data_IF_557239474116
#
_entry.id   IF_557239474116
#
_cell.length_a   1.000
_cell.length_b   1.000
_cell.length_c   1.000
_cell.angle_alpha   90.00
_cell.angle_beta   90.00
_cell.angle_gamma   90.00
#
_symmetry.space_group_name_H-M   'P 1'
#
loop_
_entity.id
_entity.type
_entity.pdbx_description
1 polymer ?
#
# COMPACT_ATOMS: atom_id res chain seq x y z
N UNK A 1 -26.44 -48.04 -11.07
CA UNK A 1 -27.40 -47.42 -11.23
C UNK A 1 -26.63 -45.61 -10.38
N UNK A 2 -25.98 -45.47 -11.49
CA UNK A 2 -24.87 -44.20 -10.90
C UNK A 2 -23.79 -43.84 -11.45
N UNK A 3 -24.13 -43.02 -12.94
CA UNK A 3 -23.07 -42.38 -13.69
C UNK A 3 -23.84 -41.20 -13.91
N UNK A 4 -25.28 -41.41 -14.09
CA UNK A 4 -26.13 -40.12 -14.40
C UNK A 4 -25.91 -39.05 -12.77
N UNK A 5 -25.45 -39.69 -11.76
CA UNK A 5 -25.77 -38.70 -10.99
C UNK A 5 -24.35 -38.25 -10.69
N UNK A 6 -23.34 -38.71 -11.04
CA UNK A 6 -22.40 -38.37 -11.00
C UNK A 6 -21.92 -37.11 -11.94
N UNK A 7 -22.71 -37.20 -13.04
CA UNK A 7 -22.91 -36.12 -14.51
C UNK A 7 -23.42 -35.12 -14.02
N UNK A 8 -24.87 -35.26 -13.04
CA UNK A 8 -25.42 -34.67 -12.71
C UNK A 8 -25.02 -33.34 -11.36
N UNK A 9 -23.95 -34.25 -10.50
CA UNK A 9 -23.37 -33.57 -9.68
C UNK A 9 -22.44 -32.79 -10.10
N UNK A 10 -21.66 -33.23 -11.12
CA UNK A 10 -20.45 -32.55 -11.66
C UNK A 10 -20.99 -31.32 -12.09
N UNK A 11 -22.01 -30.75 -13.52
CA UNK A 11 -23.06 -30.20 -13.64
C UNK A 11 -23.49 -28.98 -12.71
N UNK A 12 -23.87 -29.10 -11.20
CA UNK A 12 -24.23 -28.84 -10.44
C UNK A 12 -22.82 -27.89 -9.94
N UNK A 13 -21.58 -28.56 -9.73
CA UNK A 13 -20.62 -28.33 -9.40
C UNK A 13 -20.16 -26.78 -10.30
N UNK A 14 -20.70 -27.76 -11.10
CA UNK A 14 -19.52 -26.14 -11.86
C UNK A 14 -20.86 -25.09 -12.33
N UNK A 15 -21.87 -25.00 -12.46
CA UNK A 15 -23.07 -23.89 -12.18
C UNK A 15 -22.77 -23.25 -11.07
N UNK A 16 -22.32 -23.79 -9.76
CA UNK A 16 -22.06 -22.84 -8.48
C UNK A 16 -20.70 -22.43 -8.49
N UNK A 17 -20.08 -23.26 -8.77
CA UNK A 17 -18.30 -22.51 -9.28
C UNK A 17 -18.62 -21.35 -10.04
N UNK A 18 -19.56 -21.42 -11.34
CA UNK A 18 -19.35 -20.12 -12.13
C UNK A 18 -20.51 -19.05 -11.83
N UNK A 19 -20.98 -19.40 -11.09
CA UNK A 19 -22.33 -18.02 -9.80
C UNK A 19 -20.92 -17.58 -8.93
N UNK A 20 -20.21 -18.16 -8.10
CA UNK A 20 -19.74 -18.03 -6.71
C UNK A 20 -18.60 -16.90 -7.82
N UNK A 21 -17.66 -17.01 -9.19
CA UNK A 21 -17.06 -16.37 -9.81
C UNK A 21 -17.42 -15.28 -9.92
N UNK A 22 -18.94 -15.26 -10.77
CA UNK A 22 -19.84 -14.03 -10.99
C UNK A 22 -19.31 -13.15 -9.72
N UNK A 23 -20.58 -13.41 -8.64
CA UNK A 23 -20.58 -13.16 -7.30
C UNK A 23 -19.28 -12.62 -7.13
N UNK A 24 -18.09 -13.17 -6.95
CA UNK A 24 -16.51 -12.47 -6.84
C UNK A 24 -16.46 -11.55 -7.69
N UNK A 25 -16.44 -11.51 -8.63
CA UNK A 25 -16.10 -10.53 -9.79
C UNK A 25 -16.94 -9.18 -9.77
N UNK A 26 -18.55 -9.66 -9.49
CA UNK A 26 -19.53 -8.02 -8.87
C UNK A 26 -18.93 -7.64 -7.82
N UNK A 27 -18.66 -8.05 -7.14
CA UNK A 27 -17.74 -7.62 -5.29
C UNK A 27 -16.63 -6.81 -5.37
N UNK A 28 -15.52 -7.84 -6.66
CA UNK A 28 -14.35 -7.20 -6.83
C UNK A 28 -14.65 -5.81 -7.99
N UNK A 29 -15.47 -5.32 -7.88
CA UNK A 29 -15.24 -4.11 -8.78
C UNK A 29 -15.00 -2.95 -7.83
N UNK A 30 -13.43 -3.10 -7.72
CA UNK A 30 -13.18 -1.59 -7.23
C UNK A 30 -13.56 -0.73 -8.28
N UNK A 31 -14.51 0.85 -7.14
CA UNK A 31 -14.63 1.50 -7.96
C UNK A 31 -12.92 2.50 -8.28
N UNK A 32 -12.17 2.51 -7.41
CA UNK A 32 -10.77 2.73 -7.68
C UNK A 32 -9.80 1.72 -6.78
N UNK A 33 -8.65 1.52 -8.41
CA UNK A 33 -7.45 1.15 -7.65
C UNK A 33 -6.28 1.81 -6.45
N UNK A 34 -6.26 3.25 -7.00
CA UNK A 34 -5.87 4.15 -6.42
C UNK A 34 -6.78 5.34 -6.61
N UNK A 35 -7.10 5.91 -4.91
CA UNK A 35 -8.19 6.94 -4.85
C UNK A 35 -7.53 7.77 -5.40
N UNK A 36 -8.49 8.97 -6.86
CA UNK A 36 -7.96 10.23 -7.30
C UNK A 36 -7.15 11.14 -6.09
N UNK A 37 -7.67 11.56 -5.20
CA UNK A 37 -7.18 12.22 -4.04
C UNK A 37 -5.59 11.51 -3.90
N UNK A 38 -5.03 10.54 -3.35
CA UNK A 38 -4.41 9.75 -2.99
C UNK A 38 -3.08 9.86 -4.83
N UNK A 39 -3.55 10.42 -5.66
CA UNK A 39 -2.43 10.31 -7.07
C UNK A 39 -2.03 11.49 -6.92
N UNK A 40 -2.29 12.77 -6.03
CA UNK A 40 -1.61 13.92 -6.46
C UNK A 40 -0.55 13.90 -5.42
N UNK A 41 -0.18 13.29 -4.26
CA UNK A 41 0.68 12.43 -3.35
C UNK A 41 2.18 12.74 -3.19
N UNK A 42 2.23 12.75 -4.56
CA UNK A 42 3.77 13.09 -5.31
C UNK A 42 4.15 14.69 -5.13
N UNK A 43 2.69 15.79 -5.33
CA UNK A 43 3.46 16.70 -5.31
C UNK A 43 2.52 17.83 -3.75
N UNK A 44 1.15 17.12 -3.60
CA UNK A 44 0.96 17.32 -2.33
C UNK A 44 0.56 17.29 -1.24
N UNK A 45 1.54 15.81 -1.05
CA UNK A 45 1.29 14.85 -0.20
C UNK A 45 2.19 15.68 1.02
N UNK A 46 1.80 15.28 2.49
CA UNK A 46 2.45 16.38 3.57
C UNK A 46 3.91 15.75 4.11
N UNK A 47 4.29 14.41 3.33
CA UNK A 47 5.76 13.95 3.47
C UNK A 47 6.65 15.18 2.62
N UNK A 48 5.83 15.16 1.38
CA UNK A 48 6.87 16.21 0.13
C UNK A 48 7.00 17.59 0.24
N UNK A 49 5.32 18.28 0.94
CA UNK A 49 5.77 19.61 0.98
C UNK A 49 6.69 19.81 2.12
N UNK A 50 6.61 18.95 3.44
CA UNK A 50 7.11 19.66 4.99
C UNK A 50 8.41 18.71 5.05
N UNK A 51 8.85 17.19 4.76
CA UNK A 51 9.57 17.20 5.21
C UNK A 51 11.44 17.54 4.77
N UNK A 52 11.20 17.99 3.84
CA UNK A 52 12.20 19.11 3.15
C UNK A 52 12.77 20.46 4.02
N UNK A 53 11.49 21.04 4.39
CA UNK A 53 11.19 22.27 5.46
C UNK A 53 11.60 22.16 6.80
N UNK A 54 11.07 20.77 7.23
CA UNK A 54 11.49 20.39 8.70
C UNK A 54 12.95 20.32 8.80
N UNK A 55 13.46 19.46 7.62
CA UNK A 55 15.22 19.05 7.90
C UNK A 55 15.82 20.18 7.45
N UNK A 56 15.50 21.43 7.42
CA UNK A 56 16.15 22.59 7.28
C UNK A 56 16.37 23.27 8.75
N UNK A 57 15.74 22.78 9.35
CA UNK A 57 15.13 23.40 10.51
C UNK A 57 15.30 22.50 11.97
N UNK A 58 16.93 22.09 12.58
CA UNK A 58 16.88 21.09 13.18
C UNK A 58 16.21 21.07 14.48
N UNK A 59 15.77 22.53 15.31
CA UNK A 59 14.87 22.88 16.31
C UNK A 59 13.17 22.03 16.03
N UNK A 60 13.11 22.23 14.89
CA UNK A 60 11.51 21.93 14.38
C UNK A 60 11.88 20.28 14.07
N UNK A 61 12.66 19.91 13.89
CA UNK A 61 12.84 18.97 13.33
C UNK A 61 12.94 17.82 14.69
N UNK A 62 13.83 18.29 15.44
CA UNK A 62 13.50 17.24 17.07
C UNK A 62 12.33 17.47 17.17
N UNK A 63 11.41 18.73 17.66
CA UNK A 63 10.34 18.82 18.13
C UNK A 63 9.52 17.75 17.22
N UNK A 64 9.41 18.16 16.34
CA UNK A 64 8.08 16.77 15.33
C UNK A 64 8.57 15.70 15.32
N UNK A 65 10.41 14.95 15.37
CA UNK A 65 10.47 13.62 14.71
C UNK A 65 10.98 12.90 16.49
N UNK A 66 10.74 13.90 17.84
CA UNK A 66 11.59 13.72 19.00
C UNK A 66 12.93 12.89 18.72
N UNK A 67 13.64 13.12 17.95
CA UNK A 67 15.24 13.00 17.32
C UNK A 67 15.70 13.57 16.34
N UNK A 68 16.84 13.58 16.70
CA UNK A 68 18.09 14.42 15.51
C UNK A 68 17.21 14.03 14.02
N UNK A 69 18.12 14.75 13.33
CA UNK A 69 17.88 14.45 11.70
C UNK A 69 19.28 13.20 11.98
N UNK A 70 19.80 12.74 12.16
CA UNK A 70 21.14 12.45 12.21
C UNK A 70 20.84 10.90 13.25
N UNK A 71 20.39 11.12 13.91
CA UNK A 71 19.40 9.60 14.50
C UNK A 71 18.30 8.99 13.74
N UNK A 72 17.46 9.71 12.91
CA UNK A 72 16.73 9.60 11.84
C UNK A 72 17.09 8.97 10.83
N UNK A 73 18.46 9.52 10.01
CA UNK A 73 19.27 9.14 8.60
C UNK A 73 19.64 7.49 9.87
N UNK A 74 19.78 7.55 10.68
CA UNK A 74 20.68 5.72 11.27
C UNK A 74 19.30 5.45 11.30
N UNK A 75 18.83 5.88 12.06
CA UNK A 75 17.13 4.83 11.77
C UNK A 75 16.62 4.28 10.18
N UNK A 76 16.24 5.14 9.34
CA UNK A 76 16.41 5.24 7.56
C UNK A 76 17.30 3.88 7.98
N UNK A 77 18.92 3.99 7.53
CA UNK A 77 19.79 2.93 6.93
C UNK A 77 19.70 1.93 7.74
N UNK A 78 19.17 1.39 9.27
CA UNK A 78 18.81 -0.10 9.75
C UNK A 78 17.13 -0.34 9.38
N UNK A 79 16.34 0.64 9.21
CA UNK A 79 15.21 -0.19 8.34
C UNK A 79 15.04 -0.19 7.00
N UNK A 80 15.76 0.24 6.64
CA UNK A 80 15.90 0.58 4.72
C UNK A 80 15.46 -0.98 4.28
N UNK A 81 16.31 -1.86 4.67
CA UNK A 81 16.45 -3.12 4.24
C UNK A 81 15.16 -3.91 4.06
N UNK A 82 14.35 -3.89 5.22
CA UNK A 82 13.07 -3.95 5.48
C UNK A 82 12.47 -3.31 5.17
N UNK A 83 11.89 -2.25 4.53
CA UNK A 83 11.43 -1.58 4.54
C UNK A 83 10.94 -1.06 2.84
N UNK A 84 12.18 -1.11 2.31
CA UNK A 84 12.04 -1.05 1.02
C UNK A 84 11.17 -1.89 -0.05
N UNK A 85 10.75 -0.92 -1.20
CA UNK A 85 9.89 -1.93 -1.91
C UNK A 85 10.30 -1.70 -3.23
N UNK A 86 10.28 -2.53 -4.25
CA UNK A 86 10.74 -3.06 -5.43
C UNK A 86 9.58 -1.87 -6.20
N UNK A 87 10.19 -0.96 -7.36
CA UNK A 87 9.60 0.18 -8.19
C UNK A 87 9.18 -0.80 -8.80
N UNK A 88 7.61 -0.52 -9.60
CA UNK A 88 6.83 -1.41 -10.78
C UNK A 88 6.36 -0.59 -11.41
N UNK A 89 6.21 -0.75 -12.53
CA UNK A 89 5.34 -0.30 -13.35
C UNK A 89 3.74 -0.29 -13.41
N UNK A 90 3.42 -1.23 -12.01
CA UNK A 90 1.93 -0.78 -11.66
C UNK A 90 1.77 0.52 -10.60
N UNK A 91 2.89 0.99 -9.56
CA UNK A 91 2.88 1.53 -8.94
C UNK A 91 4.01 2.13 -8.15
N UNK A 92 4.24 3.29 -7.90
CA UNK A 92 5.49 4.24 -7.63
C UNK A 92 5.15 3.34 -5.96
N UNK A 93 6.36 2.39 -5.12
CA UNK A 93 5.87 2.58 -3.88
C UNK A 93 5.62 3.98 -2.92
N UNK A 94 5.57 3.91 -2.07
CA UNK A 94 5.82 5.28 -0.37
C UNK A 94 7.14 4.67 -0.32
N UNK A 95 8.30 5.93 -0.26
CA UNK A 95 9.71 5.39 0.40
C UNK A 95 9.70 5.26 1.52
N UNK A 96 11.01 4.95 2.00
CA UNK A 96 11.46 4.53 3.66
C UNK A 96 11.00 5.46 4.05
N UNK A 97 11.39 6.79 3.98
CA UNK A 97 11.29 7.97 4.67
C UNK A 97 10.02 8.40 4.82
N UNK A 98 9.62 8.26 3.66
CA UNK A 98 7.87 9.25 3.94
C UNK A 98 7.26 7.85 4.59
N UNK A 99 6.98 6.68 4.42
CA UNK A 99 6.76 5.37 5.63
C UNK A 99 7.59 5.59 7.29
N UNK A 100 8.29 6.13 7.42
CA UNK A 100 8.74 6.34 8.37
C UNK A 100 8.43 7.91 9.24
N UNK A 101 8.49 8.26 8.35
CA UNK A 101 7.68 9.86 8.48
C UNK A 101 6.04 9.38 9.42
N UNK A 102 5.51 8.91 8.55
CA UNK A 102 4.36 8.75 9.09
C UNK A 102 4.53 8.13 10.12
N UNK A 103 5.20 6.75 10.73
CA UNK A 103 5.23 6.04 11.72
C UNK A 103 5.18 6.45 12.54
N UNK A 104 6.60 7.82 12.84
CA UNK A 104 7.27 8.20 13.84
C UNK A 104 6.29 9.58 14.58
N UNK A 105 5.28 10.46 13.53
CA UNK A 105 4.23 11.51 13.89
C UNK A 105 3.72 10.84 14.90
#
# INVERSE_FOLDING_TARGET
MDLLDDVEAIAVAYALNKRNNAEKKKRSIRRYWVHPMNTKRIKEGQFQVNFMTLRAHPEEFLKYFRMSIESFDELILLVRPSLSKQVTNMRIPISTEERLTITLR
#
